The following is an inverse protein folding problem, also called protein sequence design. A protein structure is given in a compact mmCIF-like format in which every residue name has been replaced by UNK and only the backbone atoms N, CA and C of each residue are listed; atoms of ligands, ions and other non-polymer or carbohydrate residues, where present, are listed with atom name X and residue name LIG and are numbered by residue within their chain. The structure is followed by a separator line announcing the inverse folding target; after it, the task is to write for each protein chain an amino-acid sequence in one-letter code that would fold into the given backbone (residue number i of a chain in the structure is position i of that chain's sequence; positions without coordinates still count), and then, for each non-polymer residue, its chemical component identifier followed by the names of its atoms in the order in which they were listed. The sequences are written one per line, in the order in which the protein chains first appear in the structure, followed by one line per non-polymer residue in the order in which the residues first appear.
data_IF_582998634525
#
_entry.id   IF_582998634525
#
_cell.length_a   1.000
_cell.length_b   1.000
_cell.length_c   1.000
_cell.angle_alpha   90.00
_cell.angle_beta   90.00
_cell.angle_gamma   90.00
#
_symmetry.space_group_name_H-M   'P 1'
#
loop_
_entity.id
_entity.type
_entity.pdbx_description
1 polymer ?
#
# COMPACT_ATOMS: atom_id res chain seq x y z
N UNK A 1 3.21 32.14 -56.20
CA UNK A 1 2.57 32.33 -54.80
C UNK A 1 2.23 31.17 -53.69
N UNK A 2 2.62 29.89 -54.20
CA UNK A 2 1.60 28.78 -53.72
C UNK A 2 2.74 28.92 -51.98
N UNK A 3 3.86 28.54 -52.02
CA UNK A 3 4.89 28.16 -51.15
C UNK A 3 4.52 28.31 -49.74
N UNK A 4 4.53 30.04 -49.44
CA UNK A 4 4.39 30.90 -48.68
C UNK A 4 3.12 30.41 -48.10
N UNK A 5 1.62 29.66 -48.31
CA UNK A 5 0.84 29.79 -47.86
C UNK A 5 0.70 28.16 -46.68
N UNK A 6 1.35 27.42 -47.40
CA UNK A 6 2.07 26.25 -46.53
C UNK A 6 2.80 26.11 -45.85
N UNK A 7 3.68 27.16 -45.66
CA UNK A 7 4.63 27.18 -44.13
C UNK A 7 3.67 27.98 -42.83
N UNK A 8 3.09 29.05 -43.59
CA UNK A 8 2.01 29.46 -42.22
C UNK A 8 0.99 28.42 -41.73
N UNK A 9 0.83 27.34 -42.63
CA UNK A 9 -0.18 26.11 -42.23
C UNK A 9 0.25 25.43 -41.69
N UNK A 10 1.85 24.39 -41.37
CA UNK A 10 2.55 24.16 -40.94
C UNK A 10 2.71 24.31 -39.49
N UNK A 11 3.19 25.90 -39.26
CA UNK A 11 3.75 26.33 -38.08
C UNK A 11 2.43 26.41 -36.99
N UNK A 12 0.89 26.59 -37.73
CA UNK A 12 -0.24 26.34 -37.29
C UNK A 12 -0.91 25.50 -36.38
N UNK A 13 -0.27 23.83 -37.11
CA UNK A 13 -0.55 22.69 -36.61
C UNK A 13 0.98 22.12 -35.34
N UNK A 14 1.75 22.92 -35.92
CA UNK A 14 3.07 22.97 -34.85
C UNK A 14 2.60 23.48 -33.69
N UNK A 15 2.33 24.98 -33.59
CA UNK A 15 1.91 25.63 -32.04
C UNK A 15 0.65 25.07 -31.94
N UNK A 16 -0.23 24.36 -32.04
CA UNK A 16 -1.65 23.47 -31.72
C UNK A 16 -0.71 22.11 -31.28
N UNK A 17 0.08 21.23 -31.60
CA UNK A 17 0.74 20.15 -31.03
C UNK A 17 1.38 20.84 -30.16
N UNK A 18 1.99 21.50 -29.86
CA UNK A 18 2.86 22.00 -28.84
C UNK A 18 1.86 22.76 -27.40
N UNK A 19 0.92 23.42 -27.63
CA UNK A 19 0.13 23.65 -26.94
C UNK A 19 -1.05 22.92 -26.38
N UNK A 20 -1.31 21.25 -27.38
CA UNK A 20 -2.07 20.22 -26.64
C UNK A 20 -1.13 19.35 -25.61
N UNK A 21 0.31 18.96 -26.25
CA UNK A 21 1.15 18.35 -25.49
C UNK A 21 1.41 19.40 -24.11
N UNK A 22 1.10 20.19 -23.79
CA UNK A 22 1.48 21.01 -22.42
C UNK A 22 0.48 21.38 -22.07
N UNK A 23 -1.25 20.83 -22.60
CA UNK A 23 -2.24 20.82 -22.25
C UNK A 23 -2.63 19.55 -21.50
N UNK A 24 -1.98 18.74 -21.88
CA UNK A 24 -1.90 17.05 -21.34
C UNK A 24 -1.35 16.49 -19.96
N UNK A 25 -1.11 17.73 -19.43
CA UNK A 25 -0.64 17.12 -18.27
C UNK A 25 -1.70 16.79 -16.98
N UNK A 26 -2.32 15.41 -17.44
CA UNK A 26 -3.42 15.04 -16.54
C UNK A 26 -2.39 15.00 -15.49
N UNK A 27 -1.86 15.73 -14.15
CA UNK A 27 -1.67 14.95 -13.30
C UNK A 27 -2.89 13.77 -12.31
N UNK A 28 -2.34 12.39 -13.00
CA UNK A 28 -3.13 11.39 -12.83
C UNK A 28 -2.90 11.20 -11.11
N UNK A 29 -4.09 10.94 -10.73
CA UNK A 29 -4.31 11.39 -9.19
C UNK A 29 -3.40 10.60 -8.32
N UNK A 30 -2.28 11.08 -7.58
CA UNK A 30 -1.56 10.35 -6.93
C UNK A 30 -2.38 9.37 -6.02
N UNK A 31 -2.02 8.03 -6.68
CA UNK A 31 -2.66 6.92 -6.40
C UNK A 31 -1.60 6.01 -6.32
N UNK A 32 -1.56 5.38 -4.74
CA UNK A 32 -1.39 4.01 -4.40
C UNK A 32 0.58 3.43 -4.23
N UNK A 33 1.23 4.62 -5.39
CA UNK A 33 2.56 3.72 -5.22
C UNK A 33 3.44 4.24 -4.42
N UNK A 34 3.56 4.50 -3.27
CA UNK A 34 4.68 4.84 -2.08
C UNK A 34 3.35 4.58 -0.83
N UNK A 35 3.75 3.42 -0.20
CA UNK A 35 3.52 2.95 0.89
C UNK A 35 4.98 2.76 1.12
N UNK A 36 5.21 2.98 2.67
CA UNK A 36 6.20 3.43 3.14
C UNK A 36 6.81 2.05 3.21
N UNK A 37 8.04 2.45 3.20
CA UNK A 37 9.11 0.48 3.77
C UNK A 37 8.65 0.34 4.98
N UNK A 38 8.57 0.90 5.45
CA UNK A 38 8.79 1.26 7.06
C UNK A 38 7.23 0.92 7.47
N UNK A 39 6.14 1.00 7.29
CA UNK A 39 4.68 0.50 7.25
C UNK A 39 4.93 -0.73 6.73
N UNK A 40 4.77 -1.35 5.21
CA UNK A 40 5.13 -2.64 5.00
C UNK A 40 6.03 -3.89 5.77
N UNK A 41 7.14 -3.32 6.40
CA UNK A 41 7.69 -4.03 7.62
C UNK A 41 6.93 -4.38 8.68
N UNK A 42 6.04 -2.95 9.30
CA UNK A 42 5.56 -2.81 10.26
C UNK A 42 4.59 -4.31 10.44
N UNK A 43 3.71 -3.85 9.02
CA UNK A 43 2.58 -4.81 8.75
C UNK A 43 3.30 -6.57 8.29
N UNK A 44 4.10 -6.41 8.47
CA UNK A 44 4.69 -8.09 8.23
C UNK A 44 5.35 -8.20 9.48
N UNK A 45 5.80 -7.63 10.25
CA UNK A 45 6.35 -8.27 11.93
C UNK A 45 4.87 -8.45 12.57
N UNK A 46 4.10 -7.59 12.55
CA UNK A 46 2.57 -7.35 13.08
C UNK A 46 1.79 -8.72 12.75
N UNK A 47 2.43 -9.49 11.42
CA UNK A 47 1.23 -10.75 10.48
C UNK A 47 0.04 -10.23 9.89
N UNK A 48 0.22 -9.13 9.58
CA UNK A 48 -1.17 -8.43 8.49
C UNK A 48 -0.62 -8.76 6.82
N UNK A 49 0.51 -9.04 7.40
CA UNK A 49 1.07 -8.93 5.99
C UNK A 49 2.45 -9.81 5.75
N UNK A 50 1.95 -11.06 4.78
CA UNK A 50 2.80 -11.97 4.20
C UNK A 50 3.86 -11.77 2.93
N UNK A 51 5.26 -11.31 3.09
CA UNK A 51 5.74 -10.33 2.42
C UNK A 51 6.34 -11.86 1.54
N UNK A 52 6.23 -11.89 0.08
CA UNK A 52 7.09 -12.83 -1.03
C UNK A 52 8.38 -13.33 -0.29
N UNK A 53 8.66 -14.21 -0.18
CA UNK A 53 10.08 -14.54 -1.03
C UNK A 53 11.02 -13.89 -1.63
N UNK A 54 11.98 -12.86 -1.36
CA UNK A 54 12.41 -11.89 -2.22
C UNK A 54 13.27 -12.57 -3.22
N UNK A 55 13.73 -13.64 -2.96
CA UNK A 55 14.44 -14.98 -3.63
C UNK A 55 12.99 -15.42 -5.20
N UNK A 56 12.33 -15.15 -4.74
CA UNK A 56 10.81 -15.39 -6.03
C UNK A 56 10.68 -14.70 -6.57
N UNK A 57 10.91 -13.73 -6.60
CA UNK A 57 11.12 -12.40 -7.58
C UNK A 57 9.44 -12.09 -7.81
N UNK A 58 8.19 -12.56 -6.69
CA UNK A 58 6.97 -12.61 -6.99
C UNK A 58 6.36 -10.90 -6.30
N UNK A 59 5.70 -10.51 -7.28
CA UNK A 59 5.17 -8.79 -7.22
C UNK A 59 3.95 -8.87 -5.95
N UNK A 60 4.12 -8.12 -5.10
CA UNK A 60 3.27 -8.03 -3.74
C UNK A 60 1.69 -7.54 -4.89
N UNK A 61 0.59 -7.90 -4.78
CA UNK A 61 -0.59 -7.47 -4.94
C UNK A 61 -0.78 -6.69 -4.01
N UNK A 62 -1.70 -5.04 -4.82
CA UNK A 62 -2.43 -4.56 -4.06
C UNK A 62 -3.30 -4.35 -3.72
N UNK A 63 -4.41 -5.57 -4.06
CA UNK A 63 -5.72 -5.80 -3.25
C UNK A 63 -4.86 -6.57 -1.46
N UNK A 64 -3.73 -7.34 -1.37
CA UNK A 64 -3.75 -7.74 -0.61
C UNK A 64 -2.54 -6.59 0.50
N UNK A 65 -2.47 -5.58 -0.17
CA UNK A 65 -1.88 -4.45 0.49
C UNK A 65 -2.82 -3.94 1.31
N UNK A 66 -3.71 -3.47 0.34
CA UNK A 66 -5.57 -3.13 0.99
C UNK A 66 -6.31 -3.37 2.08
N UNK A 67 -6.56 -4.72 1.78
CA UNK A 67 -6.53 -5.86 2.86
C UNK A 67 -5.78 -5.76 4.07
N UNK A 68 -4.24 -5.75 4.30
CA UNK A 68 -3.63 -6.05 5.28
C UNK A 68 -3.78 -4.82 6.10
N UNK A 69 -4.37 -3.44 5.31
CA UNK A 69 -4.32 -2.10 5.69
C UNK A 69 -5.19 -1.82 6.48
N UNK A 70 -6.36 -2.18 6.01
CA UNK A 70 -7.86 -2.72 6.20
C UNK A 70 -8.08 -3.33 7.89
N UNK A 71 -7.06 -4.62 8.04
CA UNK A 71 -7.02 -4.91 9.33
C UNK A 71 -6.50 -4.44 10.15
N UNK A 72 -5.86 -3.58 9.87
CA UNK A 72 -4.57 -3.20 11.24
C UNK A 72 -5.76 -1.81 10.91
N UNK A 73 -6.26 -1.29 10.64
CA UNK A 73 -7.48 -0.02 10.82
C UNK A 73 -8.24 -0.47 11.67
N UNK A 74 -9.17 -1.82 11.53
CA UNK A 74 -9.89 -2.83 12.54
C UNK A 74 -9.10 -2.25 13.66
N UNK A 75 -8.40 -3.16 13.69
CA UNK A 75 -7.69 -3.47 14.98
C UNK A 75 -7.18 -2.46 16.16
N UNK A 76 -6.61 -1.36 15.50
CA UNK A 76 -6.51 0.23 15.86
C UNK A 76 -7.88 0.81 15.87
N UNK A 77 -8.90 -0.02 16.06
CA UNK A 77 -10.06 1.14 16.04
C UNK A 77 -10.29 2.23 15.19
N UNK A 78 -9.50 2.39 14.47
CA UNK A 78 -9.28 3.85 13.83
C UNK A 78 -10.36 3.72 12.38
N UNK A 79 -11.30 4.71 11.76
CA UNK A 79 -11.66 4.27 10.33
C UNK A 79 -10.65 4.03 9.06
N UNK A 80 -11.73 2.65 9.01
CA UNK A 80 -11.43 2.11 7.82
C UNK A 80 -11.34 2.41 6.63
N UNK A 81 -10.29 3.10 5.57
CA UNK A 81 -10.05 3.49 4.75
C UNK A 81 -9.84 2.63 3.72
N UNK A 82 -8.36 1.47 4.01
CA UNK A 82 -7.38 0.84 3.11
C UNK A 82 -6.59 2.09 2.46
N UNK A 83 -6.50 2.68 2.86
CA UNK A 83 -5.35 3.80 2.51
C UNK A 83 -4.29 4.24 3.71
N UNK A 84 -2.88 4.57 3.28
CA UNK A 84 -2.44 4.96 4.68
C UNK A 84 -2.33 6.52 4.96
N UNK A 85 -3.81 6.35 5.55
CA UNK A 85 -3.84 7.63 6.63
C UNK A 85 -2.78 8.37 7.91
N UNK A 86 -3.02 9.51 7.63
CA UNK A 86 -1.84 10.26 9.22
C UNK A 86 -2.12 9.09 10.06
N UNK A 87 -3.67 9.08 10.92
CA UNK A 87 -4.16 8.67 11.59
C UNK A 87 -3.60 6.85 12.05
N UNK A 88 -3.07 6.47 10.75
CA UNK A 88 -2.77 5.03 10.60
C UNK A 88 -0.90 5.23 10.65
N UNK A 89 -0.62 6.38 10.20
CA UNK A 89 1.03 6.39 10.56
C UNK A 89 1.21 6.95 12.12
N UNK A 90 -0.10 7.06 12.62
CA UNK A 90 0.47 7.54 14.11
C UNK A 90 0.27 6.34 14.76
N UNK A 91 -0.72 5.73 14.24
CA UNK A 91 -0.80 4.15 14.52
C UNK A 91 0.38 3.35 15.00
N UNK A 92 1.19 3.36 13.15
CA UNK A 92 2.18 2.34 13.23
C UNK A 92 3.65 3.20 14.22
N UNK A 93 3.73 4.03 14.39
CA UNK A 93 4.87 4.84 15.29
C UNK A 93 4.72 4.52 16.44
N UNK A 94 3.82 4.10 17.11
CA UNK A 94 3.23 4.00 18.44
C UNK A 94 4.48 2.97 18.94
N UNK A 95 4.94 3.03 19.92
CA UNK A 95 5.75 1.85 20.69
C UNK A 95 4.84 0.53 21.44
N UNK A 96 5.25 -0.30 20.61
CA UNK A 96 4.09 -1.65 21.32
C UNK A 96 5.00 -3.10 21.34
N UNK A 97 4.65 -4.30 22.22
CA UNK A 97 5.04 -4.93 21.88
C UNK A 97 5.28 -5.81 20.54
N UNK A 98 6.60 -6.71 20.21
CA UNK A 98 6.89 -7.12 19.28
C UNK A 98 6.22 -8.62 19.40
N UNK A 99 4.95 -8.51 19.60
CA UNK A 99 3.60 -10.05 19.46
C UNK A 99 2.83 -9.46 18.54
N UNK A 100 2.69 -10.46 17.33
CA UNK A 100 2.05 -10.07 16.15
C UNK A 100 0.99 -10.49 16.76
N UNK A 101 0.08 -9.03 16.22
CA UNK A 101 -1.49 -9.33 16.31
C UNK A 101 -2.43 -10.12 15.76
N UNK A 102 -2.37 -11.07 14.89
CA UNK A 102 -2.57 -11.82 13.96
C UNK A 102 -2.07 -12.95 14.39
N UNK A 103 -2.63 -14.36 14.59
CA UNK A 103 -1.61 -15.68 15.12
C UNK A 103 -1.95 -16.06 13.78
N UNK A 104 -0.94 -16.63 13.20
CA UNK A 104 -0.85 -17.93 11.89
C UNK A 104 -1.41 -19.25 12.02
N UNK A 105 -1.71 -19.77 13.39
CA UNK A 105 -2.37 -20.69 13.62
C UNK A 105 -3.52 -20.95 12.59
N UNK A 106 -3.64 -22.00 11.99
CA UNK A 106 -4.50 -22.39 11.43
C UNK A 106 -5.72 -23.17 12.26
N UNK A 107 -5.59 -23.38 13.80
CA UNK A 107 -6.63 -24.10 14.08
C UNK A 107 -7.88 -23.77 14.27
N UNK A 108 -8.77 -23.66 13.48
CA UNK A 108 -10.21 -23.22 12.67
C UNK A 108 -10.97 -23.28 14.38
N UNK A 109 -10.39 -24.13 15.66
CA UNK A 109 -11.46 -24.32 16.54
C UNK A 109 -10.63 -23.46 17.48
N UNK A 110 -11.77 -22.58 17.98
CA UNK A 110 -11.69 -21.60 18.70
C UNK A 110 -10.93 -21.87 20.35
N UNK A 111 -9.72 -22.31 20.93
CA UNK A 111 -9.90 -22.58 22.09
C UNK A 111 -10.39 -21.76 23.32
N UNK A 112 -10.43 -21.73 24.09
CA UNK A 112 -11.22 -20.59 25.57
C UNK A 112 -10.11 -20.40 25.95
N UNK A 113 -8.99 -20.38 25.67
CA UNK A 113 -7.63 -19.50 26.48
C UNK A 113 -6.47 -19.51 24.64
N UNK A 114 -5.56 -18.76 25.13
CA UNK A 114 -4.60 -18.62 23.98
C UNK A 114 -3.68 -19.93 24.12
N UNK A 115 -3.59 -20.81 23.84
CA UNK A 115 -2.44 -22.07 23.73
C UNK A 115 -1.32 -21.51 23.05
N UNK A 116 -0.91 -20.07 23.42
CA UNK A 116 0.41 -19.07 22.80
C UNK A 116 1.27 -19.89 23.59
N UNK A 117 2.09 -20.84 23.67
CA UNK A 117 3.37 -21.26 23.74
C UNK A 117 3.25 -22.70 24.76
N UNK A 118 4.60 -22.35 25.90
CA UNK A 118 4.83 -23.09 26.27
C UNK A 118 4.12 -23.01 27.90
N UNK A 119 3.60 -24.56 28.17
CA UNK A 119 3.12 -24.66 30.17
C UNK A 119 4.70 -24.58 30.98
N UNK A 120 4.45 -23.71 31.59
CA UNK A 120 5.17 -23.67 32.37
C UNK A 120 4.50 -24.87 33.67
N UNK A 121 6.03 -25.90 33.63
CA UNK A 121 6.18 -27.27 34.67
C UNK A 121 6.25 -26.78 36.04
N UNK A 122 5.06 -26.84 36.99
CA UNK A 122 5.24 -26.64 38.20
C UNK A 122 6.03 -28.25 39.35
N UNK A 123 7.16 -28.00 39.82
CA UNK A 123 7.83 -29.65 40.52
C UNK A 123 6.98 -29.14 41.65
#
# INVERSE_FOLDING_TARGET
MCQKMCFLQMIRVVFACIYWLNNNAESAPAHYTEISVDALQYMSMNGYLDLPDPRVGQLLDENTIKKSLESLQRFGNIPVTGVLDDKTVELIETPRCGLPDISKSHDTRKKRYALQGTKWNKN
#
